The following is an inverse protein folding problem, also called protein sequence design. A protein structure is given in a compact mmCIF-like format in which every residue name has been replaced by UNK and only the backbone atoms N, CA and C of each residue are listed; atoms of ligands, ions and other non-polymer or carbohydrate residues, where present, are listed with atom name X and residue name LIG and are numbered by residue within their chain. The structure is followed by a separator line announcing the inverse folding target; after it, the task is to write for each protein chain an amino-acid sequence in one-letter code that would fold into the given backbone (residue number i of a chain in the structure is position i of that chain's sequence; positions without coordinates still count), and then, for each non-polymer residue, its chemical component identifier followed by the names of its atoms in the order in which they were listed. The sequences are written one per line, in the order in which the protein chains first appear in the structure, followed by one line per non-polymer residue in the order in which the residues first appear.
data_IF_555375910265
#
_entry.id   IF_555375910265
#
_cell.length_a   1.000
_cell.length_b   1.000
_cell.length_c   1.000
_cell.angle_alpha   90.00
_cell.angle_beta   90.00
_cell.angle_gamma   90.00
#
_symmetry.space_group_name_H-M   'P 1'
#
loop_
_entity.id
_entity.type
_entity.pdbx_description
1 polymer ?
#
# COMPACT_ATOMS: atom_id res chain seq x y z
N UNK A 1 15.84 -11.76 -48.84
CA UNK A 1 16.54 -11.51 -47.51
C UNK A 1 15.34 -11.83 -46.61
N UNK A 2 15.83 -12.67 -45.29
CA UNK A 2 15.17 -13.23 -44.21
C UNK A 2 15.61 -12.44 -43.34
N UNK A 3 14.55 -11.49 -42.51
CA UNK A 3 14.73 -10.35 -41.20
C UNK A 3 14.65 -11.48 -40.03
N UNK A 4 15.71 -11.12 -39.25
CA UNK A 4 15.69 -11.93 -37.86
C UNK A 4 14.61 -10.81 -36.76
N UNK A 5 13.62 -11.37 -36.25
CA UNK A 5 13.01 -10.91 -35.36
C UNK A 5 13.23 -11.23 -34.24
N UNK A 6 14.06 -10.40 -33.44
CA UNK A 6 14.68 -9.56 -32.09
C UNK A 6 13.79 -9.80 -31.25
N UNK A 7 13.25 -10.82 -30.36
CA UNK A 7 12.91 -10.42 -29.24
C UNK A 7 13.46 -10.24 -27.85
N UNK A 8 13.20 -8.73 -27.73
CA UNK A 8 13.93 -8.10 -27.07
C UNK A 8 13.29 -8.75 -25.43
N UNK A 9 13.76 -9.33 -25.05
CA UNK A 9 13.25 -10.05 -23.12
C UNK A 9 13.29 -9.21 -22.35
N UNK A 10 12.51 -8.24 -22.07
CA UNK A 10 12.33 -7.30 -20.51
C UNK A 10 12.37 -8.29 -19.66
N UNK A 11 14.06 -7.40 -19.23
CA UNK A 11 13.55 -7.67 -17.67
C UNK A 11 12.36 -7.11 -16.81
N UNK A 12 11.15 -7.77 -16.73
CA UNK A 12 9.93 -7.22 -16.03
C UNK A 12 10.43 -6.75 -14.09
N UNK A 13 10.51 -5.70 -14.14
CA UNK A 13 11.03 -4.79 -12.56
C UNK A 13 9.33 -4.47 -12.21
N UNK A 14 9.28 -4.71 -10.59
CA UNK A 14 8.12 -4.78 -10.10
C UNK A 14 8.28 -4.23 -8.93
N UNK A 15 7.52 -3.03 -7.84
CA UNK A 15 7.73 -2.45 -6.43
C UNK A 15 6.10 -4.21 -6.32
N UNK A 16 7.10 -4.53 -4.60
CA UNK A 16 6.63 -5.69 -4.14
C UNK A 16 6.26 -5.16 -2.75
N UNK A 17 4.92 -5.82 -2.17
CA UNK A 17 4.90 -5.79 -0.31
C UNK A 17 5.22 -7.03 0.41
N UNK A 18 5.88 -6.20 1.39
CA UNK A 18 6.39 -7.20 2.59
C UNK A 18 5.32 -7.73 3.46
N UNK A 19 5.51 -8.53 4.61
CA UNK A 19 4.62 -8.55 5.93
C UNK A 19 3.95 -7.74 5.96
N UNK A 20 2.77 -7.43 6.41
CA UNK A 20 2.05 -5.76 7.18
C UNK A 20 2.49 -6.51 8.40
N UNK A 21 2.46 -4.99 8.93
CA UNK A 21 3.19 -5.17 10.44
C UNK A 21 2.07 -5.45 11.49
N UNK A 22 1.93 -6.11 12.60
CA UNK A 22 1.69 -6.65 13.28
C UNK A 22 0.27 -5.99 14.33
N UNK A 23 0.19 -4.73 14.35
CA UNK A 23 -0.14 -3.91 15.07
C UNK A 23 -1.71 -3.24 14.47
N UNK A 24 -2.58 -3.85 15.45
CA UNK A 24 -3.89 -4.53 14.98
C UNK A 24 -4.35 -2.77 15.31
N UNK A 25 -4.99 -2.07 14.44
CA UNK A 25 -6.04 -0.85 14.79
C UNK A 25 -7.07 -1.02 15.59
N UNK A 26 -7.42 0.23 16.58
CA UNK A 26 -8.33 0.10 17.59
C UNK A 26 -9.40 0.99 16.92
N UNK A 27 -10.81 0.32 17.64
CA UNK A 27 -11.77 0.99 17.76
C UNK A 27 -11.89 2.59 18.64
N UNK A 28 -12.88 3.23 17.73
CA UNK A 28 -12.65 4.31 17.95
C UNK A 28 -11.05 5.59 17.74
N UNK A 29 -10.44 5.16 17.73
CA UNK A 29 -9.37 5.78 16.98
C UNK A 29 -9.13 5.94 15.34
N UNK A 30 -8.15 7.19 15.04
CA UNK A 30 -7.84 7.46 13.80
C UNK A 30 -7.24 6.45 13.17
N UNK A 31 -7.07 5.53 11.78
CA UNK A 31 -6.48 4.46 11.50
C UNK A 31 -4.45 4.76 11.09
N UNK A 32 -3.86 4.41 11.46
CA UNK A 32 -2.89 4.42 11.26
C UNK A 32 -1.90 3.18 10.39
N UNK A 33 -2.13 2.95 9.06
CA UNK A 33 -1.73 1.44 8.93
C UNK A 33 -0.30 1.75 7.93
N UNK A 34 0.43 0.95 8.53
CA UNK A 34 1.90 1.23 7.66
C UNK A 34 2.45 -0.57 6.73
N UNK A 35 2.67 -0.19 5.73
CA UNK A 35 3.20 -1.57 4.88
C UNK A 35 4.57 -1.62 4.66
N UNK A 36 5.64 -2.35 4.44
CA UNK A 36 6.79 -2.39 3.96
C UNK A 36 6.73 -2.63 2.76
N UNK A 37 7.58 -1.89 1.42
CA UNK A 37 7.32 -1.91 -0.02
C UNK A 37 9.26 -2.48 0.23
N UNK A 38 9.15 -3.54 -1.05
CA UNK A 38 10.09 -3.52 -1.82
C UNK A 38 10.46 -2.95 -3.08
N UNK A 39 11.13 -1.94 -3.61
CA UNK A 39 11.67 -1.57 -4.66
C UNK A 39 13.06 -2.03 -5.79
N UNK A 40 12.37 -2.35 -6.73
CA UNK A 40 13.51 -3.61 -7.32
C UNK A 40 14.32 -2.24 -7.90
N UNK A 41 15.75 -3.39 -8.15
CA UNK A 41 17.35 -2.54 -8.16
C UNK A 41 16.96 -1.56 -9.79
N UNK A 42 16.96 0.02 -9.62
CA UNK A 42 17.06 0.64 -10.41
C UNK A 42 15.84 1.21 -10.66
N UNK A 43 14.76 0.85 -10.20
CA UNK A 43 13.08 1.71 -10.05
C UNK A 43 12.99 2.28 -9.31
N UNK A 44 13.00 3.68 -9.74
CA UNK A 44 12.12 4.78 -7.97
C UNK A 44 10.90 4.85 -8.02
N UNK A 45 10.24 4.75 -6.91
CA UNK A 45 8.95 4.61 -6.92
C UNK A 45 8.58 6.24 -5.94
N UNK A 46 7.74 7.05 -6.58
CA UNK A 46 7.56 8.58 -6.48
C UNK A 46 6.48 8.13 -5.29
N UNK A 47 6.37 9.23 -4.52
CA UNK A 47 4.74 8.89 -4.05
C UNK A 47 3.93 9.12 -4.74
N UNK A 48 3.64 9.85 -5.66
CA UNK A 48 2.39 9.90 -6.63
C UNK A 48 2.27 8.61 -7.55
N UNK A 49 3.11 7.03 -7.12
CA UNK A 49 2.97 5.88 -7.61
C UNK A 49 2.21 5.67 -6.45
N UNK A 50 1.91 5.79 -5.29
CA UNK A 50 1.12 4.85 -4.21
C UNK A 50 -0.02 5.89 -4.24
N UNK A 51 -1.44 4.84 -4.25
CA UNK A 51 -2.72 5.10 -3.72
C UNK A 51 -2.82 4.04 -2.46
N UNK A 52 -3.74 4.49 -2.30
CA UNK A 52 -4.59 3.89 -0.53
C UNK A 52 -6.11 4.13 -1.20
N UNK A 53 -6.73 2.67 -0.85
CA UNK A 53 -8.44 2.89 -1.00
C UNK A 53 -8.92 2.13 0.40
N UNK A 54 -9.61 2.74 1.37
CA UNK A 54 -9.77 2.42 2.82
C UNK A 54 -11.14 2.45 2.78
N UNK A 55 -12.00 0.60 3.52
CA UNK A 55 -13.08 0.65 3.98
C UNK A 55 -13.14 0.31 5.77
N UNK A 56 -14.20 0.85 5.99
CA UNK A 56 -14.81 0.77 7.45
C UNK A 56 -15.97 0.03 7.31
N UNK A 57 -16.01 -1.86 7.42
CA UNK A 57 -16.38 -2.65 6.92
C UNK A 57 -17.13 -2.37 5.43
N UNK A 58 -18.19 -2.91 5.35
CA UNK A 58 -18.28 -1.83 3.42
C UNK A 58 -18.72 -0.61 3.33
N UNK A 59 -18.23 0.32 4.56
CA UNK A 59 -18.12 1.73 3.56
C UNK A 59 -16.51 2.09 3.37
N UNK A 60 -16.28 2.58 1.94
CA UNK A 60 -15.15 3.01 1.11
C UNK A 60 -15.32 4.08 1.91
N UNK A 61 -14.10 4.85 2.14
CA UNK A 61 -14.10 5.91 2.79
C UNK A 61 -13.74 7.19 1.29
N UNK A 62 -13.77 8.49 1.48
CA UNK A 62 -13.40 9.31 0.64
C UNK A 62 -12.23 9.45 0.30
N UNK A 63 -11.35 9.60 -1.30
CA UNK A 63 -10.47 9.43 -1.52
C UNK A 63 -9.37 10.61 -0.57
N UNK A 64 -10.17 12.11 -0.06
CA UNK A 64 -9.45 13.06 0.31
C UNK A 64 -9.07 13.05 1.62
N UNK A 65 -10.41 11.58 2.61
CA UNK A 65 -9.89 11.37 3.68
C UNK A 65 -8.56 10.31 4.17
N UNK A 66 -8.36 9.93 3.01
CA UNK A 66 -7.09 8.71 3.35
C UNK A 66 -6.08 9.50 2.77
N UNK A 67 -5.19 9.19 3.38
CA UNK A 67 -3.69 9.88 3.12
C UNK A 67 -2.62 8.70 3.07
N UNK A 68 -1.21 9.12 1.92
CA UNK A 68 -0.47 8.39 2.14
C UNK A 68 0.83 8.94 2.39
N UNK A 69 1.32 8.24 2.92
CA UNK A 69 2.92 8.92 3.19
C UNK A 69 4.03 7.23 2.63
N UNK A 70 5.24 8.29 2.08
CA UNK A 70 6.08 7.07 1.66
C UNK A 70 7.51 7.18 2.14
N UNK A 71 8.01 6.57 3.15
CA UNK A 71 9.00 6.86 3.73
C UNK A 71 10.02 5.67 2.82
N UNK A 72 11.00 6.39 2.43
CA UNK A 72 12.43 5.46 1.79
C UNK A 72 13.60 5.32 3.01
N UNK A 73 13.16 3.70 2.97
CA UNK A 73 14.38 3.58 4.49
C UNK A 73 15.96 2.93 3.92
N UNK A 74 16.14 2.90 2.43
CA UNK A 74 17.30 2.26 1.76
C UNK A 74 16.81 2.26 0.05
N UNK A 75 18.23 1.84 -0.93
CA UNK A 75 17.37 1.98 -1.84
C UNK A 75 16.48 1.10 -2.43
N UNK A 76 16.10 -0.05 -1.73
CA UNK A 76 15.06 -0.55 -2.52
C UNK A 76 14.40 -1.31 -1.63
N UNK A 77 14.03 -0.46 -0.26
CA UNK A 77 13.01 -0.60 0.68
C UNK A 77 12.44 0.53 1.13
N UNK A 78 11.14 0.61 1.10
CA UNK A 78 10.67 1.79 1.67
C UNK A 78 9.48 1.39 2.44
N UNK A 79 8.75 2.61 3.47
CA UNK A 79 7.65 2.00 4.00
C UNK A 79 6.33 3.31 3.39
N UNK A 80 5.18 2.51 3.40
CA UNK A 80 4.40 2.70 3.12
C UNK A 80 3.05 3.17 4.32
N UNK A 81 2.72 4.42 4.80
CA UNK A 81 1.99 4.75 5.86
C UNK A 81 0.62 5.24 5.33
N UNK A 82 -0.40 4.96 5.71
CA UNK A 82 -1.99 5.24 5.48
C UNK A 82 -2.38 5.30 6.21
N UNK A 83 -3.23 6.92 6.22
CA UNK A 83 -3.48 7.39 7.75
C UNK A 83 -5.05 7.95 7.16
N UNK A 84 -5.93 7.33 8.30
CA UNK A 84 -7.39 8.15 7.84
C UNK A 84 -7.62 8.79 9.64
N UNK A 85 -8.39 9.95 8.96
CA UNK A 85 -8.77 10.90 9.92
C UNK A 85 -9.70 10.60 11.09
N UNK A 86 -10.83 9.80 10.37
CA UNK A 86 -11.73 9.85 10.86
C UNK A 86 -11.84 8.43 11.49
N UNK A 87 -12.54 8.32 13.03
CA UNK A 87 -12.33 7.54 14.01
C UNK A 87 -12.97 6.51 13.14
N UNK A 88 -12.50 5.32 13.78
CA UNK A 88 -12.87 3.81 13.43
C UNK A 88 -14.09 3.67 14.02
N UNK A 89 -15.32 3.21 13.08
CA UNK A 89 -16.44 2.98 13.92
C UNK A 89 -16.66 1.50 13.52
N UNK A 90 -15.72 0.93 12.58
CA UNK A 90 -16.79 -0.85 12.16
C UNK A 90 -15.11 -1.58 12.84
N UNK A 91 -15.56 -3.00 13.26
CA UNK A 91 -14.40 -3.62 13.55
C UNK A 91 -13.29 -4.44 12.16
N UNK A 92 -13.99 -4.34 11.01
CA UNK A 92 -13.29 -5.06 9.87
C UNK A 92 -12.56 -3.55 9.15
N UNK A 93 -11.47 -3.66 9.06
CA UNK A 93 -10.95 -2.58 8.38
C UNK A 93 -10.27 -3.29 7.15
N UNK A 94 -10.73 -2.70 5.66
CA UNK A 94 -9.88 -3.07 4.28
C UNK A 94 -9.63 -2.30 4.18
N UNK A 95 -8.02 -2.57 3.76
CA UNK A 95 -6.63 -1.73 2.96
C UNK A 95 -6.35 -1.76 2.23
N UNK A 96 -6.79 -1.42 0.98
CA UNK A 96 -6.23 -1.83 -0.61
C UNK A 96 -5.12 -0.40 -1.12
N UNK A 97 -3.64 -1.46 -1.37
CA UNK A 97 -2.67 -0.38 -1.57
C UNK A 97 -2.34 -0.82 -3.02
N UNK A 98 -1.83 0.25 -3.87
CA UNK A 98 -1.27 0.46 -4.71
C UNK A 98 0.19 0.87 -5.18
N UNK A 99 0.97 0.03 -5.45
CA UNK A 99 2.41 1.14 -6.13
C UNK A 99 2.81 0.56 -7.11
N UNK A 100 3.58 1.47 -7.62
CA UNK A 100 4.64 1.29 -9.07
C UNK A 100 3.89 2.48 -9.75
N UNK A 101 4.85 3.32 -11.06
CA UNK A 101 4.87 4.02 -11.71
C UNK A 101 4.52 3.86 -13.24
N UNK A 102 5.28 2.49 -13.40
CA UNK A 102 5.10 1.60 -14.88
C UNK A 102 4.55 -0.02 -14.99
N UNK A 103 4.51 -0.58 -13.94
CA UNK A 103 4.21 -1.94 -13.58
C UNK A 103 3.61 -1.90 -12.10
N UNK A 104 2.46 -1.46 -11.95
CA UNK A 104 1.61 -1.29 -10.57
C UNK A 104 1.08 -3.26 -10.04
N UNK A 105 1.27 -2.95 -8.75
CA UNK A 105 1.11 -4.18 -8.18
C UNK A 105 -0.13 -3.35 -6.84
N UNK A 106 -1.03 -4.26 -6.67
CA UNK A 106 -2.38 -3.86 -5.61
C UNK A 106 -1.98 -5.30 -4.53
N UNK A 107 -2.17 -4.45 -3.37
CA UNK A 107 -2.46 -6.11 -2.31
C UNK A 107 -3.73 -5.18 -1.32
N UNK A 108 -4.50 -6.21 -1.07
CA UNK A 108 -5.34 -5.82 -0.05
C UNK A 108 -4.83 -6.81 1.26
N UNK A 109 -5.65 -5.83 2.18
CA UNK A 109 -5.05 -6.26 3.48
C UNK A 109 -6.35 -6.11 4.25
N UNK A 110 -6.77 -6.94 5.40
CA UNK A 110 -7.62 -7.49 5.97
C UNK A 110 -7.54 -7.38 7.52
N UNK A 111 -7.95 -6.00 8.14
CA UNK A 111 -7.40 -5.78 9.78
C UNK A 111 -8.40 -6.39 10.53
N UNK A 112 -8.45 -6.63 12.26
CA UNK A 112 -9.56 -6.32 12.74
C UNK A 112 -9.39 -5.64 13.85
N UNK A 113 -9.79 -4.71 14.47
CA UNK A 113 -9.91 -3.84 15.02
C UNK A 113 -10.21 -4.56 16.26
N UNK A 114 -9.53 -4.06 17.45
CA UNK A 114 -9.17 -4.35 18.80
C UNK A 114 -10.10 -3.49 19.36
N UNK A 115 -10.78 -3.99 20.25
CA UNK A 115 -12.09 -3.00 21.11
C UNK A 115 -10.87 -1.88 22.22
N UNK A 116 -10.88 -0.61 22.29
CA UNK A 116 -10.42 0.17 23.42
C UNK A 116 -10.55 -0.40 24.88
N UNK A 117 -9.36 -0.32 25.06
CA UNK A 117 -8.62 -0.58 26.65
C UNK A 117 -9.42 0.07 27.86
N UNK A 118 -10.57 -0.29 28.86
CA UNK A 118 -11.05 0.59 29.58
C UNK A 118 -9.65 1.30 30.48
#
# INVERSE_FOLDING_TARGET
MAVPLATAGGVARAAGFGTAPSTAPVLGQPLDFEVPLRIDAGETLAPDCVDAVVAYGERVLAAPAVRTALDRLGADVARLRVAAAQPLDEPVVTVSVGAGCASRVTRRYVLFAEPPQP
#
